data_IF_032251042222
#
_entry.id   IF_032251042222
#
_cell.length_a   1.000
_cell.length_b   1.000
_cell.length_c   1.000
_cell.angle_alpha   90.00
_cell.angle_beta   90.00
_cell.angle_gamma   90.00
#
_symmetry.space_group_name_H-M   'P 1'
#
loop_
_entity.id
_entity.type
_entity.pdbx_description
1 polymer ?
#
# COMPACT_ATOMS: atom_id res chain seq x y z
N UNK A 1 -18.40 14.68 12.85
CA UNK A 1 -17.81 16.32 13.54
C UNK A 1 -16.13 15.98 13.85
N UNK A 2 -15.71 15.84 14.88
CA UNK A 2 -14.70 15.82 15.29
C UNK A 2 -13.34 15.62 14.23
N UNK A 3 -13.50 14.60 13.95
CA UNK A 3 -12.84 13.38 13.12
C UNK A 3 -13.22 14.03 11.21
N UNK A 4 -13.87 14.58 10.76
CA UNK A 4 -14.01 15.67 9.91
C UNK A 4 -13.18 16.61 9.56
N UNK A 5 -13.35 17.50 10.95
CA UNK A 5 -13.02 18.39 10.92
C UNK A 5 -11.17 17.86 11.01
N UNK A 6 -11.08 17.14 12.09
CA UNK A 6 -9.32 16.64 11.99
C UNK A 6 -8.69 16.19 10.75
N UNK A 7 -9.32 15.75 10.05
CA UNK A 7 -8.86 14.51 8.82
C UNK A 7 -9.44 15.57 7.92
N UNK A 8 -10.37 16.65 7.89
CA UNK A 8 -10.54 17.47 6.71
C UNK A 8 -9.08 18.86 6.73
N UNK A 9 -8.64 19.16 7.85
CA UNK A 9 -7.53 20.03 7.91
C UNK A 9 -6.17 19.47 7.02
N UNK A 10 -6.14 18.25 7.03
CA UNK A 10 -4.93 17.50 6.90
C UNK A 10 -5.26 16.86 5.62
N UNK A 11 -5.95 16.35 5.39
CA UNK A 11 -6.24 15.81 4.14
C UNK A 11 -7.03 16.44 2.64
N UNK A 12 -7.93 17.05 2.93
CA UNK A 12 -8.56 18.71 1.79
C UNK A 12 -7.44 19.86 2.16
N UNK A 13 -7.40 20.52 2.97
CA UNK A 13 -6.81 21.97 3.06
C UNK A 13 -5.29 21.51 2.95
N UNK A 14 -4.67 20.93 4.43
CA UNK A 14 -3.56 20.77 3.71
C UNK A 14 -2.50 19.98 2.43
N UNK A 15 -3.33 19.11 1.94
CA UNK A 15 -3.16 18.51 1.04
C UNK A 15 -3.38 19.18 -0.43
N UNK A 16 -3.89 20.05 -0.91
CA UNK A 16 -4.42 21.35 -1.31
C UNK A 16 -3.22 22.37 -1.40
N UNK A 17 -3.19 22.81 -0.14
CA UNK A 17 -1.69 23.32 0.06
C UNK A 17 -0.46 23.31 -0.45
N UNK A 18 0.12 21.82 -0.39
CA UNK A 18 0.97 21.43 -0.32
C UNK A 18 1.17 21.70 -2.23
N UNK A 19 -0.35 21.33 -2.43
CA UNK A 19 0.00 21.16 -4.29
C UNK A 19 -0.08 22.83 -4.70
N UNK A 20 -0.71 23.90 -3.91
CA UNK A 20 -0.49 24.95 -4.61
C UNK A 20 0.72 25.62 -4.34
N UNK A 21 1.93 25.31 -3.35
CA UNK A 21 3.14 25.64 -3.13
C UNK A 21 4.04 25.01 -4.61
N UNK A 22 3.81 23.41 -4.66
CA UNK A 22 4.39 22.86 -5.50
C UNK A 22 4.20 24.06 -7.21
N UNK A 23 2.71 24.16 -7.27
CA UNK A 23 2.63 24.94 -8.74
C UNK A 23 2.99 26.51 -8.47
N UNK A 24 3.44 27.33 -7.41
CA UNK A 24 3.79 28.29 -6.87
C UNK A 24 5.54 28.44 -7.50
N UNK A 25 5.90 26.86 -6.75
CA UNK A 25 7.65 27.10 -7.46
C UNK A 25 7.41 26.83 -8.61
N UNK A 26 6.84 26.70 -9.64
CA UNK A 26 6.69 25.88 -10.80
C UNK A 26 6.56 27.30 -11.78
N UNK A 27 5.69 28.28 -11.09
CA UNK A 27 5.59 29.89 -11.79
C UNK A 27 6.50 30.33 -11.90
N UNK A 28 7.22 30.70 -10.45
CA UNK A 28 7.99 31.39 -10.33
C UNK A 28 9.79 30.79 -11.40
N UNK A 29 9.57 29.45 -11.34
CA UNK A 29 11.15 28.99 -12.30
C UNK A 29 10.41 29.26 -13.65
N UNK A 30 9.56 29.44 -14.16
CA UNK A 30 9.00 29.62 -15.51
C UNK A 30 9.35 31.36 -15.75
N UNK A 31 9.12 31.85 -14.67
CA UNK A 31 9.21 33.79 -14.63
C UNK A 31 10.92 33.76 -14.50
N UNK A 32 11.65 33.09 -14.76
CA UNK A 32 13.42 32.82 -14.77
C UNK A 32 13.55 33.38 -13.03
N UNK A 33 12.85 33.30 -12.32
CA UNK A 33 13.15 33.93 -10.46
C UNK A 33 14.20 32.56 -10.04
N UNK A 34 15.03 32.04 -10.20
CA UNK A 34 15.00 30.95 -9.98
C UNK A 34 16.56 31.33 -9.01
N UNK A 35 17.53 32.44 -8.89
CA UNK A 35 17.97 33.36 -8.05
C UNK A 35 17.54 34.26 -7.03
N UNK A 36 16.46 34.20 -7.02
CA UNK A 36 15.39 35.50 -5.94
C UNK A 36 15.04 33.95 -4.44
N UNK A 37 16.09 34.04 -3.73
CA UNK A 37 16.24 33.38 -2.67
C UNK A 37 15.43 33.22 -1.75
N UNK A 38 14.22 33.69 -2.05
CA UNK A 38 12.73 33.50 -1.14
C UNK A 38 11.48 32.63 -2.00
N UNK A 39 11.65 32.43 -2.85
CA UNK A 39 10.89 32.27 -4.06
C UNK A 39 10.70 30.81 -4.60
N UNK A 40 10.96 29.89 -5.73
CA UNK A 40 10.97 28.76 -6.07
C UNK A 40 11.31 27.41 -5.58
N UNK A 41 12.34 27.59 -5.02
CA UNK A 41 13.25 26.56 -4.09
C UNK A 41 12.43 26.83 -2.64
N UNK A 42 12.44 27.55 -2.59
CA UNK A 42 11.57 27.95 -0.98
C UNK A 42 10.06 27.25 -0.97
N UNK A 43 9.17 27.70 -2.02
CA UNK A 43 8.09 27.18 -2.14
C UNK A 43 7.79 25.30 -2.32
N UNK A 44 8.53 25.06 -3.24
CA UNK A 44 9.07 23.70 -3.27
C UNK A 44 9.10 22.55 -1.68
N UNK A 45 10.27 23.61 -1.03
CA UNK A 45 10.34 22.61 -0.10
C UNK A 45 9.35 22.66 1.02
N UNK A 46 9.00 23.88 0.80
CA UNK A 46 7.57 23.95 1.64
C UNK A 46 6.44 22.90 1.24
N UNK A 47 6.17 22.96 0.16
CA UNK A 47 5.11 21.49 -0.22
C UNK A 47 5.51 20.55 0.51
N UNK A 48 6.98 20.25 0.60
CA UNK A 48 7.58 18.99 1.08
C UNK A 48 7.86 18.76 2.55
N UNK A 49 7.51 19.61 2.96
CA UNK A 49 7.28 20.06 4.81
C UNK A 49 6.21 20.21 5.31
N UNK A 50 4.95 20.49 4.55
CA UNK A 50 3.91 20.52 4.75
C UNK A 50 3.10 18.89 4.31
N UNK A 51 3.70 18.47 3.22
CA UNK A 51 3.62 16.53 3.37
C UNK A 51 3.69 15.87 4.26
N UNK A 52 5.31 16.28 4.84
CA UNK A 52 5.84 15.37 5.94
C UNK A 52 5.24 15.56 7.21
N UNK A 53 5.18 17.28 7.28
CA UNK A 53 5.03 17.67 8.68
C UNK A 53 5.88 17.48 9.83
N UNK A 54 6.25 18.18 10.75
CA UNK A 54 6.97 18.56 11.72
C UNK A 54 6.92 17.53 13.02
N UNK A 55 5.91 16.94 13.30
CA UNK A 55 6.24 15.69 13.96
C UNK A 55 6.10 14.45 13.39
N UNK A 56 6.78 14.29 12.35
CA UNK A 56 7.15 13.13 11.39
C UNK A 56 8.78 12.41 11.93
N UNK A 57 9.17 13.41 12.50
CA UNK A 57 11.11 13.58 12.95
C UNK A 57 11.56 13.10 11.76
N UNK A 58 12.90 12.60 12.17
CA UNK A 58 14.20 12.91 10.73
C UNK A 58 14.02 10.98 9.96
N UNK A 59 12.96 10.54 10.93
CA UNK A 59 13.24 8.94 10.26
C UNK A 59 11.87 8.26 10.03
N UNK A 60 10.78 9.06 10.17
CA UNK A 60 9.45 8.61 10.56
C UNK A 60 8.92 8.43 11.87
N UNK A 61 7.83 8.71 12.29
CA UNK A 61 7.46 9.05 13.66
C UNK A 61 6.25 8.24 13.73
N UNK A 62 5.45 7.43 14.93
CA UNK A 62 3.99 7.12 15.15
C UNK A 62 3.33 8.56 15.16
N UNK A 63 4.02 10.07 15.91
CA UNK A 63 3.10 10.68 15.80
C UNK A 63 2.97 11.67 15.02
N UNK A 64 3.18 11.42 13.75
CA UNK A 64 2.73 12.08 12.69
C UNK A 64 1.43 12.16 12.45
N UNK A 65 0.71 13.28 11.48
CA UNK A 65 -0.41 13.54 11.52
C UNK A 65 -0.78 14.11 10.25
N UNK A 66 0.42 14.05 9.04
CA UNK A 66 0.17 14.79 7.79
C UNK A 66 0.18 13.57 6.62
N UNK A 67 0.28 14.03 5.39
CA UNK A 67 -0.06 13.06 4.35
C UNK A 67 1.17 12.11 4.24
N UNK A 68 2.10 12.48 4.72
CA UNK A 68 3.31 11.51 4.93
C UNK A 68 3.12 9.99 5.43
N UNK A 69 2.28 10.63 7.29
CA UNK A 69 1.97 9.75 7.86
C UNK A 69 1.37 8.38 7.53
N UNK A 70 -0.77 9.09 7.23
CA UNK A 70 -1.33 8.39 6.26
C UNK A 70 -0.91 7.64 5.68
N UNK A 71 0.23 7.46 4.28
CA UNK A 71 1.00 6.35 3.48
C UNK A 71 1.75 6.01 4.48
N UNK A 72 2.04 5.81 5.63
CA UNK A 72 3.35 4.58 6.45
C UNK A 72 1.95 4.00 7.01
N UNK A 73 0.73 4.76 6.89
CA UNK A 73 -0.38 3.45 8.12
C UNK A 73 -1.33 3.44 6.78
N UNK A 74 -1.26 3.11 5.52
CA UNK A 74 -2.24 2.25 5.29
C UNK A 74 -1.34 1.72 4.58
N UNK A 75 -0.06 1.67 4.03
CA UNK A 75 0.94 0.68 3.55
C UNK A 75 0.56 -0.68 4.50
N UNK A 76 0.78 -0.56 5.27
CA UNK A 76 0.67 -1.57 6.52
C UNK A 76 -0.71 -2.43 6.72
N UNK A 77 -1.31 -1.47 5.81
CA UNK A 77 -2.99 -1.97 6.00
C UNK A 77 -3.29 -2.89 4.57
N UNK A 78 -2.73 -2.53 3.09
CA UNK A 78 -2.82 -2.54 1.89
C UNK A 78 -1.68 -3.69 1.56
N UNK A 79 -0.55 -4.04 2.04
CA UNK A 79 0.69 -4.38 1.72
C UNK A 79 1.23 -4.07 0.55
N UNK A 80 1.52 -3.04 0.84
CA UNK A 80 2.22 -1.59 0.25
C UNK A 80 3.33 -0.78 0.86
N UNK A 81 3.60 -1.86 1.71
CA UNK A 81 5.47 -1.00 2.51
C UNK A 81 6.50 -1.37 1.63
N UNK A 82 7.32 -0.94 1.68
CA UNK A 82 8.80 -1.43 1.15
C UNK A 82 9.01 -1.00 0.01
N UNK A 83 10.33 -1.11 -0.71
CA UNK A 83 10.56 -0.41 -2.14
C UNK A 83 10.38 -1.59 -3.49
N UNK A 84 9.31 -2.65 -3.15
CA UNK A 84 8.63 -3.36 -4.42
C UNK A 84 7.50 -2.80 -3.70
N UNK A 85 6.77 -2.60 -3.02
CA UNK A 85 5.40 -2.20 -2.74
C UNK A 85 4.23 -3.36 -2.44
N UNK A 86 5.26 -4.59 -1.71
CA UNK A 86 4.16 -5.61 -1.50
C UNK A 86 4.89 -6.21 -0.04
N UNK A 87 5.19 -5.44 0.67
CA UNK A 87 5.92 -5.72 2.25
C UNK A 87 4.38 -5.03 3.27
N UNK A 88 4.34 -5.53 4.35
CA UNK A 88 3.94 -5.17 5.64
C UNK A 88 4.29 -4.21 6.57
N UNK A 89 5.84 -4.69 6.32
CA UNK A 89 6.64 -3.53 7.45
C UNK A 89 7.48 -2.75 6.33
N UNK A 90 8.05 -1.66 7.08
CA UNK A 90 9.02 0.03 6.83
C UNK A 90 7.75 0.95 6.08
N UNK A 91 8.98 1.77 5.16
CA UNK A 91 8.48 2.65 4.61
C UNK A 91 7.21 2.39 3.56
N UNK A 92 6.61 3.20 3.33
CA UNK A 92 5.47 3.28 2.17
C UNK A 92 6.35 2.98 0.60
N UNK A 93 5.79 2.37 -0.27
CA UNK A 93 6.27 2.77 -1.89
C UNK A 93 6.16 3.93 -2.15
N UNK A 94 4.85 4.44 -1.93
CA UNK A 94 4.22 5.80 -2.32
C UNK A 94 5.35 6.86 -1.96
N UNK A 95 5.79 6.90 -0.30
CA UNK A 95 6.26 7.93 0.01
C UNK A 95 8.32 7.87 -0.40
N UNK A 96 8.47 6.66 -0.61
CA UNK A 96 10.21 5.94 -1.21
C UNK A 96 10.02 6.36 -2.55
N UNK A 97 8.78 6.99 -3.31
CA UNK A 97 8.66 7.07 -4.81
C UNK A 97 8.69 8.90 -4.35
N UNK A 98 8.31 9.35 -3.66
CA UNK A 98 7.64 10.94 -3.50
C UNK A 98 8.70 11.43 -3.15
N UNK A 99 9.66 10.94 -2.36
CA UNK A 99 10.97 11.51 -1.82
C UNK A 99 11.89 11.65 -2.99
N UNK A 100 11.75 10.42 -3.73
CA UNK A 100 12.78 10.79 -4.71
C UNK A 100 12.57 11.86 -6.02
N UNK A 101 11.04 11.82 -6.20
CA UNK A 101 10.20 12.89 -6.81
C UNK A 101 10.40 14.00 -6.17
N UNK A 102 10.80 14.53 -5.36
CA UNK A 102 10.50 15.88 -4.13
C UNK A 102 12.15 16.39 -5.07
N UNK A 103 13.36 15.36 -4.99
CA UNK A 103 14.85 15.60 -5.09
C UNK A 103 14.75 15.91 -6.44
N UNK A 104 14.13 15.38 -7.23
CA UNK A 104 13.86 15.46 -8.30
C UNK A 104 13.39 16.67 -9.51
N UNK A 105 12.26 16.60 -8.80
CA UNK A 105 11.51 18.02 -9.09
C UNK A 105 12.41 19.44 -8.52
N UNK A 106 13.18 19.25 -7.07
CA UNK A 106 14.06 20.59 -7.15
C UNK A 106 15.00 20.26 -7.93
N UNK A 107 15.72 19.80 -7.65
CA UNK A 107 16.97 19.27 -9.44
C UNK A 107 16.62 20.15 -10.33
N UNK A 108 15.69 19.39 -11.10
CA UNK A 108 14.56 20.13 -12.19
C UNK A 108 14.54 21.81 -11.78
N UNK A 109 13.95 22.83 -11.10
CA UNK A 109 14.19 23.69 -11.21
C UNK A 109 14.99 24.72 -10.71
N UNK A 110 15.80 23.82 -10.07
CA UNK A 110 17.21 24.49 -9.51
C UNK A 110 18.11 24.64 -11.28
N UNK A 111 18.08 23.90 -12.29
CA UNK A 111 18.31 23.98 -13.42
C UNK A 111 17.49 24.40 -14.59
N UNK A 112 16.25 25.21 -13.81
CA UNK A 112 15.82 25.98 -14.88
C UNK A 112 14.67 24.92 -15.72
N UNK A 113 14.68 23.38 -15.66
CA UNK A 113 13.82 22.61 -16.00
C UNK A 113 12.65 22.24 -16.13
N UNK A 114 11.86 23.70 -16.04
CA UNK A 114 10.57 24.00 -15.13
C UNK A 114 9.43 22.84 -16.26
N UNK A 115 9.66 22.96 -17.31
CA UNK A 115 8.27 21.64 -17.85
C UNK A 115 9.04 20.12 -16.82
N UNK A 116 9.72 19.70 -16.71
CA UNK A 116 9.98 18.49 -16.39
C UNK A 116 10.04 18.29 -15.01
N UNK A 117 10.40 19.25 -14.49
CA UNK A 117 9.91 19.60 -12.79
C UNK A 117 7.92 19.61 -13.15
N UNK A 118 7.09 20.22 -13.59
CA UNK A 118 5.95 20.15 -13.96
C UNK A 118 5.16 18.34 -13.70
N UNK A 119 6.24 17.96 -14.65
CA UNK A 119 5.44 15.88 -14.80
C UNK A 119 5.63 15.78 -13.40
N UNK A 120 6.97 16.12 -12.54
CA UNK A 120 6.83 15.46 -10.95
C UNK A 120 5.56 15.59 -10.11
N UNK A 121 5.80 17.10 -10.52
CA UNK A 121 4.79 17.59 -9.79
C UNK A 121 3.14 17.01 -10.01
N UNK A 122 3.18 16.79 -11.13
CA UNK A 122 1.88 16.11 -11.87
C UNK A 122 1.66 14.38 -11.27
N UNK A 123 3.15 13.86 -11.30
CA UNK A 123 3.32 12.42 -10.67
C UNK A 123 2.86 12.43 -8.95
N UNK A 124 3.57 13.38 -8.40
CA UNK A 124 3.62 13.26 -7.02
C UNK A 124 1.93 13.63 -6.65
N UNK A 125 1.20 14.24 -7.61
CA UNK A 125 -0.23 14.52 -7.11
C UNK A 125 -1.16 12.84 -7.18
N UNK A 126 -0.34 12.31 -8.26
CA UNK A 126 -1.31 11.24 -8.55
C UNK A 126 -0.88 10.27 -7.47
N UNK A 127 0.04 9.94 -7.20
CA UNK A 127 0.35 8.74 -5.64
C UNK A 127 0.11 9.39 -4.26
N UNK A 128 -0.02 10.83 -4.37
CA UNK A 128 -0.29 11.43 -2.98
C UNK A 128 -1.69 11.22 -2.71
N UNK A 129 -2.54 10.76 -3.93
CA UNK A 129 -3.92 10.27 -3.88
C UNK A 129 -4.24 8.99 -3.30
N UNK A 130 -2.84 8.19 -3.68
CA UNK A 130 -3.25 7.13 -3.39
C UNK A 130 -3.88 6.42 -1.67
N UNK A 131 -2.97 7.06 -0.62
CA UNK A 131 -2.96 7.11 0.88
C UNK A 131 -4.66 7.51 1.33
N UNK A 132 -5.48 8.37 0.54
CA UNK A 132 -6.48 8.43 0.41
C UNK A 132 -7.19 7.92 0.27
N UNK A 133 -7.58 6.94 -0.93
CA UNK A 133 -8.40 5.62 -1.90
C UNK A 133 -8.16 4.40 -0.78
N UNK A 134 -6.87 4.51 -0.24
CA UNK A 134 -6.85 3.25 0.73
C UNK A 134 -7.62 3.54 1.98
N UNK A 135 -7.57 4.57 2.37
CA UNK A 135 -8.05 5.16 3.65
C UNK A 135 -9.78 4.94 3.68
N UNK A 136 -10.16 5.00 1.91
CA UNK A 136 -11.57 5.13 1.83
C UNK A 136 -12.08 3.45 1.77
N UNK A 137 -11.53 3.39 0.83
CA UNK A 137 -11.45 1.60 0.84
C UNK A 137 -11.55 1.01 2.26
N UNK A 138 -10.56 0.74 3.16
CA UNK A 138 -10.50 0.45 4.56
C UNK A 138 -12.01 0.88 5.12
N UNK A 139 -12.53 2.23 5.37
CA UNK A 139 -13.73 2.24 6.21
C UNK A 139 -14.93 1.98 5.39
N UNK A 140 -14.82 1.96 4.12
CA UNK A 140 -16.01 1.02 3.06
C UNK A 140 -15.81 -0.22 3.30
N UNK A 141 -15.10 -1.42 3.86
CA UNK A 141 -15.14 -2.75 4.15
C UNK A 141 -15.07 -2.81 5.31
N UNK A 142 -14.93 -2.05 6.29
CA UNK A 142 -14.97 -1.97 7.84
C UNK A 142 -16.55 -2.08 8.15
N UNK A 143 -17.62 -1.03 7.49
CA UNK A 143 -18.91 -0.71 7.67
C UNK A 143 -19.05 -1.48 6.75
N UNK A 144 -18.88 -2.44 5.51
CA UNK A 144 -19.60 -3.60 4.89
C UNK A 144 -19.62 -4.80 5.48
N UNK A 145 -18.47 -4.87 6.14
CA UNK A 145 -18.17 -6.71 6.18
C UNK A 145 -17.41 -7.12 7.82
N UNK A 146 -17.45 -5.68 8.73
CA UNK A 146 -16.70 -6.04 9.34
C UNK A 146 -17.63 -5.05 10.63
N UNK A 147 -18.72 -5.18 11.42
CA UNK A 147 -19.73 -4.87 12.10
C UNK A 147 -19.22 -4.02 13.33
N UNK A 148 -17.96 -4.64 14.27
CA UNK A 148 -18.08 -4.59 15.04
C UNK A 148 -16.95 -3.11 14.80
N UNK A 149 -16.01 -2.84 13.97
CA UNK A 149 -15.33 -1.66 13.65
C UNK A 149 -16.00 -0.85 12.78
N UNK A 150 -17.18 -1.17 12.42
CA UNK A 150 -18.54 0.50 11.78
C UNK A 150 -18.18 0.94 12.95
N UNK A 151 -17.77 2.41 12.85
CA UNK A 151 -17.77 3.49 14.15
C UNK A 151 -18.38 4.55 13.34
N UNK A 152 -19.09 5.76 14.35
CA UNK A 152 -19.04 6.76 13.58
C UNK A 152 -18.11 7.28 13.35
N UNK A 153 -16.61 7.76 13.91
CA UNK A 153 -15.89 7.95 13.80
C UNK A 153 -14.84 7.22 12.47
N UNK A 154 -15.06 6.14 12.20
CA UNK A 154 -14.14 4.76 11.31
C UNK A 154 -15.27 5.90 10.20
N UNK A 155 -16.66 6.26 9.50
CA UNK A 155 -17.73 6.51 9.06
C UNK A 155 -16.97 8.06 8.86
N UNK A 156 -17.22 8.80 9.57
CA UNK A 156 -16.34 10.05 9.45
C UNK A 156 -15.30 10.15 8.64
N UNK A 157 -13.95 9.60 8.64
CA UNK A 157 -12.79 9.12 8.84
C UNK A 157 -12.98 8.88 6.94
N UNK A 158 -13.31 7.78 6.47
CA UNK A 158 -13.77 7.05 5.61
C UNK A 158 -14.24 8.14 4.81
N UNK A 159 -15.64 9.01 4.68
CA UNK A 159 -16.12 9.91 4.20
C UNK A 159 -15.17 10.91 3.85
N UNK A 160 -14.56 11.80 4.64
CA UNK A 160 -13.33 12.77 4.18
C UNK A 160 -12.28 11.95 3.34
N UNK A 161 -11.65 11.03 3.55
CA UNK A 161 -11.19 10.24 2.39
C UNK A 161 -12.06 10.61 0.91
N UNK A 162 -12.97 9.96 0.97
CA UNK A 162 -13.38 10.02 -0.08
C UNK A 162 -13.76 11.63 -0.67
N UNK A 163 -14.55 12.23 -0.02
CA UNK A 163 -14.48 13.66 -0.02
C UNK A 163 -12.95 14.58 -0.36
N UNK A 164 -12.02 14.03 -0.10
CA UNK A 164 -10.64 14.29 -0.44
C UNK A 164 -10.83 13.95 -2.56
N UNK A 165 -10.83 12.11 -2.59
CA UNK A 165 -10.65 11.92 -4.04
C UNK A 165 -11.40 12.33 -4.93
N UNK A 166 -12.93 12.88 -4.88
CA UNK A 166 -13.82 12.86 -5.57
C UNK A 166 -14.31 13.56 -6.58
N UNK A 167 -13.45 14.40 -6.34
CA UNK A 167 -12.75 15.69 -7.62
C UNK A 167 -12.06 14.89 -8.89
N UNK A 168 -11.09 14.20 -8.54
CA UNK A 168 -10.53 13.37 -9.53
C UNK A 168 -10.70 12.83 -10.03
N UNK A 169 -11.73 11.40 -9.47
CA UNK A 169 -12.62 10.62 -9.59
C UNK A 169 -13.51 10.84 -10.99
N UNK A 170 -13.97 12.61 -10.34
CA UNK A 170 -15.29 12.99 -11.52
C UNK A 170 -14.43 13.52 -12.39
N UNK A 171 -13.55 14.21 -12.61
CA UNK A 171 -12.61 14.22 -13.95
C UNK A 171 -12.43 13.08 -14.77
N UNK A 172 -12.40 11.71 -14.45
CA UNK A 172 -11.97 10.17 -15.24
C UNK A 172 -13.97 9.59 -15.50
N UNK A 173 -14.97 10.19 -14.38
CA UNK A 173 -16.22 9.66 -14.47
C UNK A 173 -16.72 10.39 -13.36
N UNK A 174 -17.43 10.95 -13.61
CA UNK A 174 -18.51 11.52 -13.06
C UNK A 174 -19.65 10.62 -12.27
N UNK A 175 -19.84 9.55 -12.79
CA UNK A 175 -20.88 8.20 -12.40
C UNK A 175 -19.81 7.68 -11.32
N UNK A 176 -18.85 7.45 -11.12
CA UNK A 176 -18.30 6.29 -10.25
C UNK A 176 -18.11 7.50 -9.11
N UNK A 177 -17.51 8.56 -9.54
CA UNK A 177 -17.44 9.43 -8.25
C UNK A 177 -18.99 9.56 -6.84
N UNK A 178 -19.99 9.97 -7.99
CA UNK A 178 -21.31 9.93 -7.70
C UNK A 178 -21.38 8.57 -6.40
N UNK A 179 -21.46 7.42 -7.19
CA UNK A 179 -21.58 6.07 -6.55
C UNK A 179 -20.36 6.02 -5.57
N UNK A 180 -19.23 6.32 -5.56
CA UNK A 180 -18.09 6.37 -4.34
C UNK A 180 -18.90 7.57 -3.12
N UNK A 181 -19.69 8.94 -3.72
CA UNK A 181 -20.01 9.90 -2.70
C UNK A 181 -21.27 8.30 -1.81
N UNK A 182 -22.50 8.50 -2.61
CA UNK A 182 -23.12 7.76 -2.27
C UNK A 182 -23.48 6.87 -0.88
N UNK A 183 -22.29 6.16 -1.12
CA UNK A 183 -21.65 4.53 -0.62
C UNK A 183 -20.82 5.04 0.96
N UNK A 184 -20.41 6.40 0.55
CA UNK A 184 -19.19 6.88 1.50
C UNK A 184 -20.06 7.81 2.78
N UNK A 185 -20.88 8.88 2.11
CA UNK A 185 -21.26 9.87 2.84
C UNK A 185 -22.11 9.25 4.68
N UNK A 186 -21.76 10.39 5.00
CA UNK A 186 -22.52 10.27 6.34
C UNK A 186 -23.93 10.35 6.90
N UNK A 187 -24.30 9.34 7.36
CA UNK A 187 -25.95 9.36 7.52
C UNK A 187 -26.94 9.15 6.46
N UNK A 188 -26.32 8.59 5.22
CA UNK A 188 -26.96 7.67 4.10
C UNK A 188 -27.28 6.54 5.19
N UNK A 189 -29.05 6.27 4.67
CA UNK A 189 -29.83 5.10 5.53
C UNK A 189 -29.72 3.89 4.85
N UNK A 190 -28.48 3.77 4.17
CA UNK A 190 -28.43 2.21 3.32
C UNK A 190 -26.95 1.89 4.02
N UNK A 191 -26.69 0.66 4.14
CA UNK A 191 -25.55 -0.36 4.11
C UNK A 191 -25.05 -0.36 2.72
N UNK A 192 -23.79 0.13 3.59
CA UNK A 192 -22.16 0.60 2.34
C UNK A 192 -21.89 -0.47 1.86
N UNK A 193 -21.92 -0.83 0.62
CA UNK A 193 -21.35 -2.04 -0.36
C UNK A 193 -19.93 -1.56 -0.68
N UNK A 194 -19.06 -2.74 -0.36
CA UNK A 194 -18.11 -2.51 -0.27
C UNK A 194 -17.18 -2.78 -1.57
N UNK A 195 -17.75 -3.88 -2.43
CA UNK A 195 -17.57 -3.51 -3.75
C UNK A 195 -18.21 -2.57 -4.97
N UNK A 196 -18.77 -1.85 -4.68
CA UNK A 196 -19.21 -0.67 -5.63
C UNK A 196 -18.22 0.50 -5.01
N UNK A 197 -18.11 0.77 -4.23
CA UNK A 197 -16.46 1.63 -3.84
C UNK A 197 -15.25 1.07 -4.32
N UNK A 198 -15.07 -0.33 -4.35
CA UNK A 198 -14.08 -0.60 -4.91
C UNK A 198 -13.86 -0.71 -6.33
N UNK A 199 -15.16 -1.48 -7.11
CA UNK A 199 -14.23 -1.43 -8.78
C UNK A 199 -15.11 -0.04 -9.07
N UNK A 200 -15.89 0.77 -8.24
CA UNK A 200 -15.70 2.40 -8.86
C UNK A 200 -14.41 2.63 -8.99
N UNK A 201 -13.47 3.17 -7.97
CA UNK A 201 -11.97 3.30 -7.38
C UNK A 201 -11.31 2.37 -8.93
N UNK A 202 -11.37 1.52 -9.09
CA UNK A 202 -10.23 0.35 -9.84
C UNK A 202 -10.39 1.03 -11.51
N UNK A 203 -11.93 0.76 -11.66
CA UNK A 203 -12.19 1.08 -12.89
C UNK A 203 -11.48 2.78 -13.54
N UNK A 204 -11.14 3.33 -12.55
CA UNK A 204 -10.74 5.23 -12.86
C UNK A 204 -8.92 5.04 -12.38
N UNK A 205 -8.50 4.29 -11.94
CA UNK A 205 -6.56 4.10 -11.44
C UNK A 205 -5.99 4.49 -12.81
N UNK A 206 -6.56 4.00 -14.07
CA UNK A 206 -5.74 4.32 -15.10
C UNK A 206 -5.57 5.15 -15.90
N UNK A 207 -6.63 6.11 -15.01
CA UNK A 207 -7.14 7.72 -15.75
C UNK A 207 -6.41 8.64 -14.44
N UNK A 208 -6.27 8.23 -13.09
CA UNK A 208 -5.44 8.52 -12.41
C UNK A 208 -4.22 8.55 -11.94
N UNK A 209 -3.95 7.99 -13.24
CA UNK A 209 -2.03 7.47 -13.39
C UNK A 209 -1.50 6.83 -12.02
N UNK A 210 -2.41 6.13 -11.80
CA UNK A 210 -2.08 5.21 -10.15
C UNK A 210 -2.48 3.17 -10.86
N UNK A 211 -1.78 2.79 -10.25
CA UNK A 211 -2.05 1.47 -10.48
C UNK A 211 -2.55 0.29 -9.46
N UNK A 212 -3.02 -0.45 -10.01
CA UNK A 212 -3.15 -1.71 -8.97
C UNK A 212 -2.46 -2.06 -7.89
N UNK A 213 -1.12 -2.14 -8.61
CA UNK A 213 -0.46 -2.54 -7.59
C UNK A 213 0.37 -1.23 -6.48
N UNK A 214 -0.01 -0.15 -6.96
CA UNK A 214 0.13 0.49 -6.37
C UNK A 214 -0.51 1.11 -4.76
N UNK A 215 -2.13 0.71 -4.99
CA UNK A 215 -3.11 1.02 -4.16
C UNK A 215 -2.77 -0.44 -3.49
N UNK A 216 -2.54 -1.70 -3.36
CA UNK A 216 -2.78 -2.78 -2.83
C UNK A 216 -3.94 -3.24 -2.93
N UNK A 217 -4.12 -4.33 -1.80
CA UNK A 217 -5.43 -4.65 -1.60
C UNK A 217 -5.40 -5.17 0.49
N UNK A 218 -6.56 -5.23 0.92
CA UNK A 218 -6.79 -4.97 2.16
C UNK A 218 -6.29 -6.01 2.80
N UNK A 219 -5.11 -6.20 3.85
CA UNK A 219 -4.83 -7.31 4.49
C UNK A 219 -5.73 -7.43 5.63
N UNK A 220 -5.88 -8.82 6.07
CA UNK A 220 -5.92 -9.33 7.18
C UNK A 220 -5.03 -9.71 7.95
N UNK A 221 -3.91 -9.39 9.31
CA UNK A 221 -3.26 -9.68 9.98
C UNK A 221 -3.12 -11.31 10.72
N UNK A 222 -4.63 -11.41 11.24
CA UNK A 222 -4.76 -12.70 11.57
C UNK A 222 -5.23 -13.53 10.51
N UNK A 223 -5.57 -13.76 9.74
CA UNK A 223 -5.68 -14.75 8.91
C UNK A 223 -4.15 -15.06 7.73
N UNK A 224 -3.37 -14.12 8.03
CA UNK A 224 -2.17 -13.88 6.65
C UNK A 224 -2.70 -13.64 5.34
N UNK A 225 -4.00 -13.25 5.31
CA UNK A 225 -3.74 -12.94 3.50
C UNK A 225 -5.10 -12.12 3.36
N UNK A 226 -5.21 -11.37 2.23
CA UNK A 226 -6.21 -10.17 2.37
C UNK A 226 -7.81 -10.68 2.29
N UNK A 227 -8.44 -9.46 2.77
CA UNK A 227 -9.90 -10.10 3.13
C UNK A 227 -10.75 -10.53 1.84
N UNK A 228 -11.61 -11.11 2.53
CA UNK A 228 -12.59 -11.55 1.31
C UNK A 228 -12.88 -10.54 0.02
N UNK A 229 -12.76 -10.66 -1.15
CA UNK A 229 -13.46 -9.19 -2.00
C UNK A 229 -12.60 -7.89 -2.22
N UNK A 230 -11.04 -8.16 -1.12
CA UNK A 230 -10.50 -7.00 -0.80
C UNK A 230 -9.20 -6.99 -1.50
N UNK A 231 -8.94 -8.14 -2.48
CA UNK A 231 -7.57 -8.09 -3.17
C UNK A 231 -7.13 -7.27 -4.04
N UNK A 232 -5.72 -6.76 -4.38
CA UNK A 232 -5.48 -5.80 -5.25
C UNK A 232 -6.07 -6.59 -6.66
N UNK A 233 -7.08 -5.43 -7.46
CA UNK A 233 -6.65 -5.68 -8.90
C UNK A 233 -5.81 -6.20 -9.52
N UNK A 234 -6.01 -6.47 -11.03
CA UNK A 234 -4.81 -6.12 -12.10
C UNK A 234 -4.43 -5.40 -13.12
N UNK A 235 -3.35 -4.67 -12.90
CA UNK A 235 -3.61 -3.79 -14.48
C UNK A 235 -3.52 -4.44 -15.70
N UNK A 236 -4.12 -3.75 -16.27
CA UNK A 236 -4.60 -4.25 -17.56
C UNK A 236 -3.45 -4.34 -18.95
N UNK A 237 -2.52 -5.96 -18.46
CA UNK A 237 -1.17 -5.95 -19.18
C UNK A 237 -0.70 -7.49 -18.10
N UNK A 238 -0.80 -7.40 -17.48
CA UNK A 238 -0.86 -8.41 -16.07
C UNK A 238 -1.91 -9.79 -16.86
N UNK A 239 -2.17 -9.67 -18.14
CA UNK A 239 -3.33 -11.15 -18.49
C UNK A 239 -2.04 -12.11 -18.74
N UNK A 240 -0.84 -12.55 -18.29
CA UNK A 240 -0.26 -13.41 -19.03
C UNK A 240 0.43 -14.18 -17.44
N UNK A 241 0.01 -13.85 -16.77
CA UNK A 241 0.45 -14.90 -15.73
C UNK A 241 -0.76 -15.15 -14.81
N UNK A 242 -1.81 -15.88 -15.06
CA UNK A 242 -2.81 -16.39 -14.37
C UNK A 242 -2.31 -18.07 -13.96
N UNK A 243 -1.51 -18.12 -13.79
CA UNK A 243 -1.25 -19.52 -13.15
C UNK A 243 -2.43 -19.83 -12.42
N UNK A 244 -3.17 -20.47 -13.26
CA UNK A 244 -4.83 -21.23 -12.86
C UNK A 244 -3.97 -22.15 -11.81
N UNK A 245 -4.28 -22.06 -10.37
CA UNK A 245 -3.56 -23.39 -9.37
C UNK A 245 -4.81 -23.68 -9.00
N UNK A 246 -5.74 -24.42 -10.21
CA UNK A 246 -6.02 -25.34 -9.88
C UNK A 246 -6.05 -26.60 -9.45
N UNK A 247 -6.11 -27.00 -8.19
CA UNK A 247 -5.59 -28.10 -7.63
C UNK A 247 -5.94 -29.36 -8.32
N UNK A 248 -5.85 -30.15 -9.38
CA UNK A 248 -6.40 -31.50 -9.87
C UNK A 248 -5.73 -32.16 -8.89
N UNK A 249 -6.20 -32.74 -7.73
CA UNK A 249 -5.25 -33.51 -6.56
C UNK A 249 -5.99 -34.83 -7.53
N UNK A 250 -5.40 -35.49 -8.40
CA UNK A 250 -5.72 -37.08 -9.33
C UNK A 250 -4.20 -36.88 -10.35
N UNK A 251 -3.15 -36.21 -9.90
CA UNK A 251 -1.97 -36.56 -10.53
C UNK A 251 -0.66 -37.05 -10.13
N UNK A 252 -0.95 -36.62 -8.79
CA UNK A 252 0.34 -37.10 -7.64
C UNK A 252 0.72 -38.62 -7.31
N UNK A 253 -0.70 -38.93 -7.26
CA UNK A 253 -0.62 -40.51 -6.82
C UNK A 253 0.02 -41.51 -7.64
N UNK A 254 -0.43 -40.96 -8.63
CA UNK A 254 0.19 -41.92 -10.42
C UNK A 254 1.80 -42.09 -10.42
N UNK A 255 2.92 -40.92 -10.31
CA UNK A 255 3.50 -40.67 -10.37
C UNK A 255 4.59 -41.30 -8.88
N UNK A 256 3.78 -41.26 -8.08
CA UNK A 256 4.41 -42.16 -6.46
C UNK A 256 4.61 -43.39 -6.81
N UNK A 257 3.22 -44.13 -7.45
CA UNK A 257 3.27 -45.28 -7.57
C UNK A 257 4.28 -45.96 -8.51
N UNK A 258 4.57 -45.53 -9.54
CA UNK A 258 5.77 -45.84 -10.59
C UNK A 258 7.07 -45.79 -10.47
N UNK A 259 7.18 -44.89 -9.57
CA UNK A 259 8.45 -44.33 -8.78
C UNK A 259 8.52 -45.77 -7.20
N UNK A 260 7.61 -46.12 -6.98
CA UNK A 260 7.44 -47.06 -6.32
C UNK A 260 8.02 -48.44 -6.51
N UNK A 261 7.42 -48.57 -7.12
CA UNK A 261 7.39 -50.10 -8.36
C UNK A 261 8.99 -50.00 -9.31
N UNK A 262 9.09 -49.16 -9.83
CA UNK A 262 10.98 -48.87 -10.17
C UNK A 262 12.02 -49.28 -9.43
N UNK A 263 11.68 -48.59 -8.13
CA UNK A 263 12.30 -49.07 -6.71
C UNK A 263 12.54 -50.52 -6.28
N UNK A 264 11.12 -51.14 -6.39
CA UNK A 264 10.94 -52.13 -5.56
C UNK A 264 11.58 -53.67 -6.79
N UNK A 265 11.05 -53.57 -8.12
CA UNK A 265 11.76 -53.99 -9.32
C UNK A 265 13.53 -53.78 -9.10
N UNK A 266 13.97 -52.76 -8.94
CA UNK A 266 15.54 -52.40 -8.99
C UNK A 266 16.19 -53.46 -8.07
N UNK A 267 15.61 -53.59 -6.44
CA UNK A 267 15.90 -54.00 -5.12
C UNK A 267 15.64 -55.58 -5.38
N UNK A 268 15.10 -56.23 -6.29
CA UNK A 268 14.87 -57.82 -6.98
C UNK A 268 16.51 -58.13 -7.69
N UNK A 269 17.55 -56.65 -7.90
CA UNK A 269 18.04 -57.63 -8.80
C UNK A 269 19.40 -57.52 -8.28
N UNK A 270 19.63 -57.16 -7.32
CA UNK A 270 20.85 -57.40 -6.20
C UNK A 270 21.21 -58.25 -5.25
N UNK A 271 19.88 -58.96 -5.05
CA UNK A 271 20.15 -59.94 -4.10
C UNK A 271 20.73 -61.06 -4.39
N UNK A 272 22.29 -60.78 -4.82
CA UNK A 272 23.08 -62.12 -4.37
C UNK A 272 24.88 -61.64 -4.35
N UNK A 273 25.20 -61.24 -3.15
CA UNK A 273 26.62 -61.65 -2.37
C UNK A 273 27.02 -61.27 -0.99
N UNK A 274 26.56 -62.31 -0.24
CA UNK A 274 27.56 -62.57 0.70
C UNK A 274 28.22 -61.79 1.75
N UNK A 275 28.67 -61.46 2.96
CA UNK A 275 29.40 -61.79 4.02
C UNK A 275 30.07 -60.52 4.78
N UNK A 276 29.48 -60.69 6.27
CA UNK A 276 30.26 -60.09 7.51
C UNK A 276 30.98 -58.76 7.90
N UNK A 277 31.30 -58.54 9.13
CA UNK A 277 30.19 -57.33 9.65
C UNK A 277 31.41 -56.66 10.41
N UNK A 278 30.75 -55.55 11.05
CA UNK A 278 31.31 -54.16 12.15
C UNK A 278 32.41 -53.73 12.38
N UNK A 279 32.96 -52.36 13.35
CA UNK A 279 31.31 -52.21 14.14
C UNK A 279 31.85 -50.17 14.12
N UNK A 280 30.88 -50.07 15.32
CA UNK A 280 30.77 -48.89 15.21
C UNK A 280 32.02 -47.69 16.06
N UNK A 281 31.99 -46.70 16.08
CA UNK A 281 32.34 -45.37 16.70
C UNK A 281 31.26 -44.23 17.23
N UNK A 282 30.84 -43.90 18.11
CA UNK A 282 31.29 -43.30 19.12
C UNK A 282 31.27 -41.53 19.63
N UNK A 283 30.76 -41.14 20.49
CA UNK A 283 30.97 -40.02 21.36
C UNK A 283 30.19 -38.56 21.03
N UNK A 284 29.26 -38.47 21.27
CA UNK A 284 29.25 -38.08 22.58
C UNK A 284 29.68 -36.49 22.93
N UNK A 285 29.21 -35.32 23.79
CA UNK A 285 29.53 -34.33 24.65
C UNK A 285 28.32 -33.39 24.45
N UNK A 286 27.55 -32.62 24.94
CA UNK A 286 27.21 -31.63 26.20
C UNK A 286 28.06 -30.68 25.71
N UNK A 287 27.44 -29.58 26.08
CA UNK A 287 26.16 -28.38 26.90
C UNK A 287 26.68 -26.98 26.58
N UNK A 288 25.61 -26.45 26.60
CA UNK A 288 25.77 -25.12 27.98
C UNK A 288 23.96 -24.76 28.01
N UNK A 289 23.32 -24.17 28.98
CA UNK A 289 22.15 -23.31 29.72
C UNK A 289 22.72 -21.80 29.27
N UNK A 290 21.06 -21.39 29.06
CA UNK A 290 20.83 -20.28 29.33
C UNK A 290 19.35 -19.43 29.10
N UNK A 291 18.58 -20.15 29.46
CA UNK A 291 17.26 -19.39 29.73
C UNK A 291 16.98 -18.05 30.52
N UNK A 292 16.37 -17.56 30.53
CA UNK A 292 14.99 -16.66 31.12
C UNK A 292 14.75 -15.84 30.71
N UNK A 293 12.85 -15.83 31.22
CA UNK A 293 11.96 -14.77 31.32
C UNK A 293 12.23 -14.33 29.60
N UNK A 294 10.87 -13.83 29.39
CA UNK A 294 9.45 -14.25 29.94
C UNK A 294 8.56 -12.69 30.03
N UNK A 295 7.83 -12.10 29.15
CA UNK A 295 6.39 -11.47 29.42
C UNK A 295 5.44 -10.87 27.85
N UNK A 296 4.39 -11.70 28.24
CA UNK A 296 3.36 -11.50 27.61
C UNK A 296 2.99 -10.14 27.76
N UNK A 297 2.04 -9.17 26.95
CA UNK A 297 0.82 -9.13 26.85
C UNK A 297 0.47 -7.89 26.59
N UNK A 298 -1.14 -7.85 25.93
CA UNK A 298 -1.83 -6.84 25.96
C UNK A 298 -1.06 -5.47 24.63
N UNK A 299 -2.21 -5.50 23.69
CA UNK A 299 -4.11 -5.04 23.56
C UNK A 299 -4.45 -4.15 24.18
N UNK A 300 -4.37 -3.10 22.97
CA UNK A 300 -5.59 -1.75 23.61
C UNK A 300 -5.18 -1.45 22.48
#
# INVERSE_FOLDING_TARGET
RAEAARKGTAYMSVWMYVIREFEDALDDCVEGRITDNDDPVHAWDEGVAFYAGSLEGPSGSDDGVMPYRLAEKRCQNFKTCGEKGDELTGTSYVNIELLRLFDQGQNDILTGQCGEARKKKERIVELMTVPLIQGTLRYAYRSAALPTLDTEKGRAEGSTFAAAVLPIVAKCSARDAERIYEEMKVGGGGATEYDNVKYAFERNYKCMGITCSQVGGLWDDGEQRYYDGAHPCKDSGDSNKLAIGLGIGLGGALLIAVVCLFVVCKRRSSATATDHPMPSFGDTATEFSAGEDGKDKIIA
#
